data_IF_926206656542
#
_entry.id   IF_926206656542
#
_cell.length_a   1.000
_cell.length_b   1.000
_cell.length_c   1.000
_cell.angle_alpha   90.00
_cell.angle_beta   90.00
_cell.angle_gamma   90.00
#
_symmetry.space_group_name_H-M   'P 1'
#
loop_
_entity.id
_entity.type
_entity.pdbx_description
1 polymer ?
#
# COMPACT_ATOMS: atom_id res chain seq x y z
N UNK A 1 8.01 13.30 -0.67
CA UNK A 1 8.07 12.24 -1.88
C UNK A 1 9.23 13.08 -3.14
N UNK A 2 9.49 12.19 -3.96
CA UNK A 2 10.10 12.07 -4.87
C UNK A 2 9.23 12.29 -5.99
N UNK A 3 9.64 12.63 -7.37
CA UNK A 3 8.79 13.13 -8.73
C UNK A 3 8.33 11.52 -9.27
N UNK A 4 8.48 10.31 -9.08
CA UNK A 4 8.32 9.36 -9.54
C UNK A 4 6.88 8.60 -8.35
N UNK A 5 7.42 8.71 -7.55
CA UNK A 5 6.25 8.39 -6.34
C UNK A 5 4.72 9.44 -6.52
N UNK A 6 5.16 10.44 -6.73
CA UNK A 6 4.05 11.88 -7.18
C UNK A 6 3.24 11.50 -8.57
N UNK A 7 4.10 10.86 -9.38
CA UNK A 7 3.37 10.25 -10.62
C UNK A 7 2.25 8.97 -9.81
N UNK A 8 2.54 7.85 -9.26
CA UNK A 8 1.96 7.08 -9.11
C UNK A 8 0.81 7.34 -8.22
N UNK A 9 1.04 8.57 -7.52
CA UNK A 9 -0.07 8.34 -6.57
C UNK A 9 -1.33 9.87 -7.21
N UNK A 10 -1.19 10.30 -8.02
CA UNK A 10 -1.94 11.30 -8.69
C UNK A 10 -2.72 10.03 -9.79
N UNK A 11 -1.93 9.14 -10.55
CA UNK A 11 -2.75 7.88 -10.98
C UNK A 11 -3.67 7.59 -10.92
N UNK A 12 -3.08 6.76 -9.04
CA UNK A 12 -4.13 5.99 -8.40
C UNK A 12 -5.44 6.60 -8.41
N UNK A 13 -5.79 7.96 -8.00
CA UNK A 13 -6.37 8.94 -8.02
C UNK A 13 -7.47 9.45 -9.07
N UNK A 14 -6.70 8.99 -10.16
CA UNK A 14 -8.03 8.62 -11.13
C UNK A 14 -7.91 7.49 -11.91
N UNK A 15 -8.28 6.28 -11.47
CA UNK A 15 -8.77 5.04 -12.02
C UNK A 15 -9.94 5.08 -10.99
N UNK A 16 -10.95 4.27 -11.88
CA UNK A 16 -12.61 4.07 -12.05
C UNK A 16 -12.90 2.76 -12.29
N UNK A 17 -13.68 2.67 -11.88
CA UNK A 17 -13.97 0.52 -11.93
C UNK A 17 -13.92 0.11 -13.13
N UNK A 18 -13.82 0.71 -14.49
CA UNK A 18 -13.57 0.08 -15.86
C UNK A 18 -11.86 0.00 -16.17
N UNK A 19 -10.73 0.72 -15.13
CA UNK A 19 -9.90 0.68 -15.81
C UNK A 19 -8.55 -0.82 -15.10
N UNK A 20 -9.19 -1.88 -15.40
CA UNK A 20 -8.21 -2.95 -15.00
C UNK A 20 -6.78 -3.26 -15.20
N UNK A 21 -6.92 -2.91 -17.16
CA UNK A 21 -5.46 -2.75 -17.62
C UNK A 21 -4.30 -0.85 -15.93
N UNK A 22 -5.15 -0.25 -16.63
CA UNK A 22 -4.41 0.42 -15.53
C UNK A 22 -3.93 0.18 -14.41
N UNK A 23 -4.90 -0.26 -13.68
CA UNK A 23 -4.60 -1.05 -12.19
C UNK A 23 -3.48 -2.11 -12.28
N UNK A 24 -3.21 -2.78 -13.38
CA UNK A 24 -2.21 -3.42 -13.02
C UNK A 24 -1.17 -3.20 -13.81
N UNK A 25 -0.83 -2.39 -14.24
CA UNK A 25 0.22 -1.80 -14.97
C UNK A 25 0.50 -0.91 -13.60
N UNK A 26 -0.02 -0.56 -12.70
CA UNK A 26 0.02 0.46 -11.50
C UNK A 26 0.65 -0.13 -10.39
N UNK A 27 0.34 -1.76 -10.12
CA UNK A 27 0.46 -2.72 -9.28
C UNK A 27 1.85 -2.95 -9.25
N UNK A 28 2.27 -3.47 -10.92
CA UNK A 28 3.57 -3.95 -11.46
C UNK A 28 4.46 -2.72 -10.72
N UNK A 29 4.00 -1.15 -11.15
CA UNK A 29 4.91 -0.11 -10.84
C UNK A 29 5.29 -0.17 -9.58
N UNK A 30 4.37 -0.17 -8.90
CA UNK A 30 4.53 -0.47 -7.47
C UNK A 30 4.97 -1.24 -7.15
N UNK A 31 5.15 -2.61 -7.56
CA UNK A 31 5.40 -3.82 -7.05
C UNK A 31 7.11 -3.55 -7.61
N UNK A 32 7.65 -2.91 -8.69
CA UNK A 32 9.15 -2.86 -8.97
C UNK A 32 9.92 -1.87 -7.83
N UNK A 33 9.05 -0.55 -7.56
CA UNK A 33 9.09 0.42 -6.75
C UNK A 33 9.46 -0.53 -5.08
N UNK A 34 8.56 -1.07 -4.49
CA UNK A 34 8.80 -1.84 -3.41
C UNK A 34 10.10 -3.18 -3.81
N UNK A 35 10.05 -3.70 -4.26
CA UNK A 35 10.99 -4.54 -4.47
C UNK A 35 12.75 -3.92 -4.21
N UNK A 36 12.60 -2.47 -4.87
CA UNK A 36 14.29 -2.00 -5.05
C UNK A 36 14.13 -1.03 -3.59
N UNK A 37 13.46 -0.37 -3.27
CA UNK A 37 12.97 0.63 -1.70
C UNK A 37 12.36 0.39 -0.53
N UNK A 38 11.53 -0.63 -0.54
CA UNK A 38 11.13 -1.52 0.44
C UNK A 38 11.90 -2.23 1.21
N UNK A 39 13.27 -1.87 2.21
CA UNK A 39 13.72 -3.43 2.67
C UNK A 39 12.81 -4.00 3.27
N UNK A 40 12.38 -4.42 3.86
CA UNK A 40 11.40 -5.94 4.42
C UNK A 40 10.98 -6.58 2.70
N UNK A 41 10.20 -5.87 1.92
CA UNK A 41 9.43 -6.64 0.85
C UNK A 41 11.19 -6.95 0.13
N UNK A 42 12.03 -6.16 -0.28
CA UNK A 42 13.12 -6.91 -1.10
C UNK A 42 14.11 -7.99 -0.32
N UNK A 43 14.01 -7.63 1.01
CA UNK A 43 14.58 -8.79 1.90
C UNK A 43 13.97 -10.07 1.66
N UNK A 44 12.15 -10.01 1.73
CA UNK A 44 11.51 -11.15 1.69
C UNK A 44 11.42 -11.89 0.50
N UNK A 45 11.57 -10.95 -0.78
CA UNK A 45 11.50 -11.59 -2.16
C UNK A 45 13.19 -12.00 -2.89
N UNK A 46 13.89 -11.42 -2.22
CA UNK A 46 15.28 -11.94 -2.39
C UNK A 46 15.27 -13.31 -1.46
N UNK A 47 15.20 -13.34 -0.18
CA UNK A 47 15.12 -14.86 0.52
C UNK A 47 13.93 -16.16 -0.97
N UNK A 48 13.36 -15.54 -1.23
CA UNK A 48 12.26 -16.49 -2.18
C UNK A 48 12.91 -16.68 -3.06
N UNK A 49 13.99 -16.09 -3.47
CA UNK A 49 14.77 -16.26 -5.01
C UNK A 49 14.03 -15.96 -6.06
N UNK A 50 13.26 -14.56 -5.96
CA UNK A 50 12.59 -13.87 -7.10
C UNK A 50 13.42 -13.23 -7.80
N UNK A 51 13.15 -13.48 -9.29
CA UNK A 51 13.52 -12.64 -10.29
C UNK A 51 12.34 -11.65 -10.61
N UNK A 52 12.68 -10.35 -10.32
CA UNK A 52 12.14 -9.52 -10.19
C UNK A 52 11.57 -8.95 -11.63
N UNK A 53 12.38 -8.90 -12.52
CA UNK A 53 12.53 -9.01 -14.08
C UNK A 53 11.28 -10.16 -15.15
N UNK A 54 10.84 -11.14 -14.19
CA UNK A 54 10.03 -12.11 -14.77
C UNK A 54 8.35 -11.94 -14.01
N UNK A 55 8.29 -11.26 -12.77
CA UNK A 55 7.15 -10.84 -12.58
C UNK A 55 6.27 -9.61 -13.25
N UNK A 56 5.37 -10.52 -14.13
CA UNK A 56 4.60 -9.60 -15.68
C UNK A 56 3.67 -9.29 -15.12
N UNK A 57 2.96 -10.05 -14.17
CA UNK A 57 1.07 -10.05 -13.92
C UNK A 57 1.14 -9.83 -12.91
N UNK A 58 0.01 -9.57 -12.28
CA UNK A 58 -0.72 -8.98 -11.05
C UNK A 58 -0.22 -10.46 -9.97
N UNK A 59 -0.65 -11.46 -10.78
CA UNK A 59 -0.40 -12.61 -10.03
C UNK A 59 0.49 -13.22 -9.85
N UNK A 60 1.38 -12.89 -10.52
CA UNK A 60 3.25 -12.99 -10.02
C UNK A 60 3.80 -12.51 -9.02
N UNK A 61 3.04 -11.30 -8.16
CA UNK A 61 3.52 -10.35 -6.97
C UNK A 61 3.47 -11.67 -5.61
N UNK A 62 4.31 -11.59 -5.39
CA UNK A 62 4.85 -12.80 -4.20
C UNK A 62 4.53 -11.93 -3.12
N UNK A 63 3.43 -12.02 -2.33
CA UNK A 63 2.31 -12.20 -1.18
C UNK A 63 3.82 -11.51 0.19
N UNK A 64 2.92 -10.79 0.79
CA UNK A 64 3.92 -10.67 1.97
C UNK A 64 2.90 -11.34 3.24
N UNK A 65 3.68 -11.95 4.28
CA UNK A 65 2.95 -12.73 4.96
C UNK A 65 2.70 -11.84 6.17
N UNK A 66 1.24 -11.53 6.69
CA UNK A 66 1.05 -10.57 7.91
C UNK A 66 1.97 -10.55 9.00
N UNK A 67 2.03 -11.73 9.34
CA UNK A 67 3.30 -11.88 10.31
C UNK A 67 4.59 -10.42 10.38
N UNK A 68 4.89 -9.95 9.20
CA UNK A 68 5.75 -9.17 8.84
C UNK A 68 5.55 -7.69 9.58
N UNK A 69 4.31 -7.41 9.32
CA UNK A 69 3.57 -6.07 9.80
C UNK A 69 4.13 -6.34 11.45
N UNK A 70 4.14 -7.43 12.32
CA UNK A 70 4.19 -7.62 13.61
C UNK A 70 5.70 -6.86 13.92
N UNK A 71 6.43 -7.57 12.88
CA UNK A 71 7.94 -7.08 13.69
C UNK A 71 9.05 -6.32 12.53
N UNK A 72 8.20 -6.00 11.42
CA UNK A 72 9.03 -5.15 10.61
C UNK A 72 8.02 -3.94 10.34
N UNK A 73 9.16 -2.88 9.70
CA UNK A 73 8.66 -1.78 9.21
C UNK A 73 7.98 -2.10 7.55
N UNK A 74 7.28 -1.94 7.35
CA UNK A 74 6.67 -2.44 6.03
C UNK A 74 6.17 -1.43 5.12
N UNK A 75 7.20 -0.68 4.38
CA UNK A 75 6.62 0.65 3.50
C UNK A 75 7.99 1.39 3.03
N UNK A 76 7.47 2.22 1.96
CA UNK A 76 8.84 3.01 1.58
C UNK A 76 8.61 4.53 2.45
N UNK A 77 9.53 4.64 3.39
CA UNK A 77 9.73 5.69 3.87
C UNK A 77 10.90 6.47 4.32
N UNK A 78 11.21 7.92 3.90
CA UNK A 78 11.74 9.23 3.84
C UNK A 78 11.77 9.57 4.95
N UNK A 79 10.44 9.66 6.08
CA UNK A 79 10.98 10.18 7.46
C UNK A 79 9.68 8.85 8.27
N UNK A 80 10.13 9.26 9.55
CA UNK A 80 8.97 8.84 10.53
C UNK A 80 7.50 8.65 9.88
N UNK A 81 6.61 7.60 10.23
CA UNK A 81 5.26 7.71 9.80
C UNK A 81 4.78 8.78 10.20
N UNK A 82 3.58 9.51 10.15
CA UNK A 82 2.53 10.48 10.37
C UNK A 82 1.46 9.86 11.66
N UNK A 83 1.35 8.37 11.23
CA UNK A 83 0.52 7.47 12.27
C UNK A 83 1.26 6.07 12.00
N UNK A 84 0.61 5.63 13.62
CA UNK A 84 0.38 4.25 13.30
C UNK A 84 -0.22 3.37 14.22
N UNK A 85 -1.08 2.54 13.22
CA UNK A 85 -2.14 2.02 13.67
C UNK A 85 -1.90 0.59 13.43
N UNK A 86 -3.01 0.00 14.56
CA UNK A 86 -3.31 -1.08 15.41
C UNK A 86 -3.68 -2.17 14.69
N UNK A 87 -3.63 -3.02 14.81
CA UNK A 87 -4.74 -4.04 14.18
C UNK A 87 -5.45 -4.27 15.89
N UNK A 88 -7.05 -5.00 15.89
CA UNK A 88 -7.34 -5.53 16.76
C UNK A 88 -6.72 -6.31 17.12
N UNK A 89 -6.29 -6.71 18.62
CA UNK A 89 -5.44 -8.13 19.50
C UNK A 89 -6.30 -8.55 20.84
N UNK A 90 -6.46 -9.30 20.65
CA UNK A 90 -6.62 -10.24 21.94
C UNK A 90 -5.71 -9.59 22.84
N UNK A 91 -5.93 -9.49 24.20
CA UNK A 91 -4.91 -9.86 25.24
C UNK A 91 -3.52 -10.52 25.55
N UNK A 92 -2.88 -9.73 25.54
CA UNK A 92 -1.06 -10.95 25.46
C UNK A 92 -0.44 -10.79 24.38
N UNK A 93 -1.20 -10.68 22.70
CA UNK A 93 -0.56 -10.92 21.43
C UNK A 93 -0.14 -9.54 20.89
N UNK A 94 1.25 -9.89 20.39
CA UNK A 94 2.01 -9.02 19.36
C UNK A 94 0.84 -8.29 18.05
N UNK A 95 0.48 -7.07 18.54
CA UNK A 95 -0.10 -6.74 17.06
C UNK A 95 0.05 -5.87 15.87
N UNK A 96 -0.37 -6.27 14.46
CA UNK A 96 0.39 -5.74 13.79
C UNK A 96 0.03 -4.40 13.40
N UNK A 97 0.83 -3.98 13.13
CA UNK A 97 1.50 -2.35 12.93
C UNK A 97 1.38 -1.71 11.15
N UNK A 98 0.30 -0.68 11.17
CA UNK A 98 -0.01 -0.54 9.75
C UNK A 98 0.81 1.05 10.01
N UNK A 99 1.80 0.99 9.63
CA UNK A 99 2.45 2.74 9.65
C UNK A 99 2.15 3.32 8.38
N UNK A 100 1.46 4.59 8.62
CA UNK A 100 1.23 5.90 7.39
C UNK A 100 2.24 6.96 7.37
N UNK A 101 2.60 6.40 6.32
CA UNK A 101 3.53 8.02 5.48
C UNK A 101 2.69 9.53 5.50
N UNK A 102 1.78 9.19 5.02
CA UNK A 102 1.10 10.36 5.09
C UNK A 102 -0.50 10.36 5.23
N UNK A 103 -1.28 11.09 6.43
CA UNK A 103 -2.11 11.18 6.39
C UNK A 103 -2.92 11.96 5.68
N UNK A 104 -2.89 12.69 4.88
CA UNK A 104 -3.20 13.60 4.01
C UNK A 104 -3.72 12.46 2.63
N UNK A 105 -3.01 11.76 2.30
CA UNK A 105 -2.90 10.83 1.22
C UNK A 105 -3.95 9.54 1.59
N UNK A 106 -3.74 9.42 3.15
CA UNK A 106 -4.75 8.48 3.82
C UNK A 106 -5.91 8.70 3.70
N UNK A 107 -6.31 10.28 4.12
CA UNK A 107 -7.70 10.75 4.72
C UNK A 107 -8.23 10.84 2.77
N UNK A 108 -7.69 11.10 2.00
CA UNK A 108 -7.95 11.71 0.62
C UNK A 108 -8.39 10.24 -0.04
N UNK A 109 -7.91 9.26 0.12
CA UNK A 109 -8.50 7.62 -0.17
C UNK A 109 -9.68 7.46 0.38
N UNK A 110 -9.76 7.60 1.75
CA UNK A 110 -10.37 7.51 2.40
C UNK A 110 -12.02 8.04 2.08
N UNK A 111 -11.79 9.34 1.92
CA UNK A 111 -13.07 10.47 1.21
C UNK A 111 -13.21 10.04 0.19
N UNK A 112 -12.40 9.86 -1.00
CA UNK A 112 -12.87 9.29 -2.53
C UNK A 112 -13.49 7.82 -2.77
N UNK A 113 -13.10 7.13 -1.78
CA UNK A 113 -13.60 6.01 -1.34
C UNK A 113 -15.33 6.06 -1.11
N UNK A 114 -15.20 6.11 0.11
CA UNK A 114 -16.53 6.46 0.56
C UNK A 114 -17.59 7.31 -0.25
N UNK A 115 -17.08 8.55 -0.88
CA UNK A 115 -17.82 9.07 -1.92
C UNK A 115 -18.20 8.10 -2.92
N UNK A 116 -17.45 7.60 -3.24
CA UNK A 116 -17.62 6.75 -4.73
C UNK A 116 -18.86 5.39 -4.57
N UNK A 117 -18.54 5.04 -2.95
CA UNK A 117 -19.40 3.65 -2.71
C UNK A 117 -20.87 3.86 -2.17
N UNK A 118 -21.01 4.90 -1.55
CA UNK A 118 -21.50 6.15 -0.76
C UNK A 118 -22.13 7.17 -0.71
N UNK A 119 -21.68 7.88 -1.58
CA UNK A 119 -22.25 9.10 -2.10
C UNK A 119 -21.34 10.17 -0.66
N UNK A 120 -21.73 11.43 -0.68
CA UNK A 120 -21.65 12.52 -0.05
C UNK A 120 -21.39 12.19 1.33
N UNK A 121 -20.49 12.61 2.25
CA UNK A 121 -20.60 12.06 3.68
C UNK A 121 -21.41 12.47 4.27
N UNK A 122 -21.20 13.56 4.24
CA UNK A 122 -22.86 14.94 4.67
C UNK A 122 -24.14 14.47 4.52
N UNK A 123 -24.17 13.53 3.77
CA UNK A 123 -25.61 12.86 3.47
C UNK A 123 -25.93 11.80 4.53
N UNK A 124 -24.98 11.69 5.38
CA UNK A 124 -24.98 10.07 6.61
C UNK A 124 -25.07 11.09 8.05
N UNK A 125 -26.01 10.86 8.53
CA UNK A 125 -25.66 10.71 10.15
C UNK A 125 -24.78 9.74 10.70
N UNK A 126 -23.87 10.04 11.21
CA UNK A 126 -23.12 8.85 11.82
C UNK A 126 -22.89 9.60 13.39
#
# INVERSE_FOLDING_TARGET
MNAHTASITERIFCMNEHNDVLFEQIALELFRLHATKNETYRAFIGHLGVDTEKVQRLSDIPFLPISMFKRHHVGIFNSPPEAVFLSSGTTGMERSQHMVASLALYDKSLFQCFEQFFGKPEDYCI
#
